data_IF_725028022789
#
_entry.id   IF_725028022789
#
_cell.length_a   1.000
_cell.length_b   1.000
_cell.length_c   1.000
_cell.angle_alpha   90.00
_cell.angle_beta   90.00
_cell.angle_gamma   90.00
#
_symmetry.space_group_name_H-M   'P 1'
#
loop_
_entity.id
_entity.type
_entity.pdbx_description
1 polymer ?
#
# COMPACT_ATOMS: atom_id res chain seq x y z
N UNK A 1 8.24 40.54 5.02
CA UNK A 1 7.95 39.61 4.17
C UNK A 1 8.95 38.63 3.11
N UNK A 2 9.38 37.32 4.24
CA UNK A 2 10.31 36.80 4.06
C UNK A 2 10.05 35.71 4.92
N UNK A 3 9.57 35.43 6.45
CA UNK A 3 9.01 34.59 6.96
C UNK A 3 8.14 33.24 6.28
N UNK A 4 7.37 34.25 5.38
CA UNK A 4 5.91 32.80 4.86
C UNK A 4 6.27 32.15 3.85
N UNK A 5 7.70 32.01 3.19
CA UNK A 5 8.42 31.11 2.16
C UNK A 5 9.06 30.22 2.84
N UNK A 6 9.78 30.34 3.98
CA UNK A 6 10.23 29.54 4.91
C UNK A 6 9.30 28.31 5.26
N UNK A 7 8.73 28.68 6.47
CA UNK A 7 7.10 27.85 6.67
C UNK A 7 6.61 26.92 5.30
N UNK A 8 6.62 27.12 3.88
CA UNK A 8 6.27 25.94 3.14
C UNK A 8 7.92 25.18 2.45
N UNK A 9 8.66 25.28 3.31
CA UNK A 9 9.99 24.45 2.85
C UNK A 9 10.10 23.90 4.14
N UNK A 10 9.30 23.51 5.17
CA UNK A 10 9.86 22.80 6.53
C UNK A 10 9.11 21.31 6.18
N UNK A 11 7.75 20.89 5.58
CA UNK A 11 7.30 20.02 5.68
C UNK A 11 6.88 19.49 4.40
N UNK A 12 7.51 19.06 3.88
CA UNK A 12 7.17 17.90 2.38
C UNK A 12 6.81 16.48 3.27
N UNK A 13 7.10 16.32 4.51
CA UNK A 13 6.92 15.09 4.79
C UNK A 13 5.06 15.21 5.40
N UNK A 14 4.71 16.08 5.83
CA UNK A 14 3.37 15.81 5.28
C UNK A 14 2.15 15.48 4.72
N UNK A 15 2.35 13.77 4.82
CA UNK A 15 0.97 13.27 4.42
C UNK A 15 0.67 13.53 3.13
N UNK A 16 1.48 12.12 2.05
CA UNK A 16 0.73 11.50 0.51
C UNK A 16 -0.22 10.74 1.31
N UNK A 17 -1.37 11.81 2.05
CA UNK A 17 -2.82 10.88 2.01
C UNK A 17 -3.31 10.48 0.52
N UNK A 18 -3.82 9.37 0.75
CA UNK A 18 -4.84 8.76 0.03
C UNK A 18 -5.77 9.82 -0.22
N UNK A 19 -5.41 10.35 -1.08
CA UNK A 19 -6.84 11.33 -1.15
C UNK A 19 -6.55 11.33 -2.82
N UNK A 20 -7.70 10.44 -3.22
CA UNK A 20 -7.74 9.57 -4.40
C UNK A 20 -8.24 8.55 -4.51
N UNK A 21 -9.40 8.35 -4.96
CA UNK A 21 -10.25 6.78 -5.77
C UNK A 21 -9.46 6.08 -6.36
N UNK A 22 -8.34 4.77 -5.88
CA UNK A 22 -7.77 3.77 -6.58
C UNK A 22 -8.63 2.84 -7.05
N UNK A 23 -8.29 2.75 -8.78
CA UNK A 23 -8.54 1.80 -9.41
C UNK A 23 -8.33 0.68 -9.07
N UNK A 24 -9.66 -0.36 -8.57
CA UNK A 24 -8.85 -1.89 -8.09
C UNK A 24 -9.36 -3.06 -9.12
N UNK A 25 -8.83 -3.91 -9.36
CA UNK A 25 -9.60 -5.01 -10.07
C UNK A 25 -10.38 -5.49 -9.02
N UNK A 26 -11.93 -6.21 -9.43
CA UNK A 26 -13.21 -6.84 -8.75
C UNK A 26 -12.29 -8.38 -8.49
N UNK A 27 -11.59 -8.76 -9.46
CA UNK A 27 -11.55 -10.21 -9.42
C UNK A 27 -10.11 -10.61 -8.66
N UNK A 28 -9.20 -9.61 -9.35
CA UNK A 28 -7.22 -10.22 -8.96
C UNK A 28 -6.83 -9.41 -7.72
N UNK A 29 -7.92 -8.00 -7.69
CA UNK A 29 -7.59 -6.51 -6.55
C UNK A 29 -6.17 -6.39 -6.89
N UNK A 30 -5.33 -6.60 -8.34
CA UNK A 30 -4.50 -5.71 -8.35
C UNK A 30 -4.88 -4.01 -9.05
N UNK A 31 -4.13 -3.44 -8.65
CA UNK A 31 -4.32 -1.56 -9.19
C UNK A 31 -3.92 -1.25 -10.52
N UNK A 32 -5.02 -0.42 -11.12
CA UNK A 32 -4.53 0.39 -12.36
C UNK A 32 -3.79 1.74 -12.00
N UNK A 33 -2.79 1.39 -12.48
CA UNK A 33 -1.54 2.83 -11.95
C UNK A 33 -2.00 4.25 -13.56
N UNK A 34 -1.45 5.14 -13.58
CA UNK A 34 -1.92 6.22 -14.27
C UNK A 34 -1.63 6.10 -15.62
N UNK A 35 -0.37 4.60 -16.10
CA UNK A 35 -0.14 4.45 -16.97
C UNK A 35 -1.27 3.20 -17.97
N UNK A 36 -2.04 2.90 -16.94
CA UNK A 36 -2.89 2.15 -16.95
C UNK A 36 -3.18 0.35 -16.76
N UNK A 37 -1.30 0.41 -16.13
CA UNK A 37 -1.10 -0.84 -16.23
C UNK A 37 -1.42 -1.55 -14.49
N UNK A 38 -1.72 -2.83 -14.79
CA UNK A 38 -2.47 -3.60 -13.48
C UNK A 38 -1.07 -4.10 -12.59
N UNK A 39 -0.97 -3.64 -11.26
CA UNK A 39 -0.01 -3.78 -10.45
C UNK A 39 -0.03 -4.34 -9.40
N UNK A 40 0.77 -5.61 -8.69
CA UNK A 40 0.33 -5.90 -7.42
C UNK A 40 0.80 -4.22 -6.58
N UNK A 41 -0.35 -4.85 -5.23
CA UNK A 41 -0.49 -3.48 -4.62
C UNK A 41 0.53 -3.17 -3.67
N UNK A 42 1.90 -4.27 -3.65
CA UNK A 42 2.82 -4.09 -2.85
C UNK A 42 3.64 -3.44 -4.32
N UNK A 43 3.97 -3.94 -5.42
CA UNK A 43 4.19 -2.98 -6.30
C UNK A 43 4.03 -1.34 -6.17
N UNK A 44 2.61 -1.28 -6.18
CA UNK A 44 2.10 0.30 -6.70
C UNK A 44 2.55 1.08 -5.18
N UNK A 45 2.48 0.21 -3.80
CA UNK A 45 3.03 1.20 -2.42
C UNK A 45 4.29 1.59 -2.73
N UNK A 46 5.02 0.51 -2.77
CA UNK A 46 6.43 0.65 -3.20
C UNK A 46 6.86 2.12 -3.48
N UNK A 47 6.52 2.57 -5.38
CA UNK A 47 6.69 3.54 -5.95
C UNK A 47 5.92 4.68 -5.45
N UNK A 48 5.14 4.67 -5.15
CA UNK A 48 4.08 5.67 -4.39
C UNK A 48 4.10 6.36 -2.98
N UNK A 49 4.53 5.04 -2.32
CA UNK A 49 4.79 5.47 -0.95
C UNK A 49 5.92 4.96 0.25
N UNK A 50 7.01 4.63 -0.76
CA UNK A 50 8.47 3.99 -0.61
C UNK A 50 8.20 3.06 1.10
N UNK A 51 6.86 2.62 1.07
CA UNK A 51 6.84 1.37 1.58
C UNK A 51 7.57 -0.07 1.22
N UNK A 52 8.08 -0.25 2.61
CA UNK A 52 8.71 -2.06 2.23
C UNK A 52 7.07 -3.12 2.96
N UNK A 53 7.15 -4.03 1.96
CA UNK A 53 6.18 -5.20 2.58
C UNK A 53 7.42 -6.34 3.26
N UNK A 54 6.74 -7.27 4.23
CA UNK A 54 6.75 -8.14 4.59
C UNK A 54 5.95 -8.97 4.77
N UNK A 55 6.34 -10.44 4.56
CA UNK A 55 5.36 -11.33 4.22
C UNK A 55 5.03 -12.05 5.54
N UNK A 56 3.88 -12.01 6.41
CA UNK A 56 3.86 -12.21 7.67
C UNK A 56 2.26 -13.35 7.89
N UNK A 57 2.49 -13.87 8.69
CA UNK A 57 1.07 -15.04 8.92
C UNK A 57 0.13 -14.68 9.79
N UNK A 58 -1.34 -13.94 9.71
CA UNK A 58 -1.79 -13.55 11.03
C UNK A 58 -2.59 -14.74 11.70
N UNK A 59 -2.57 -14.76 12.59
CA UNK A 59 -3.06 -15.94 13.64
C UNK A 59 -4.38 -16.92 13.07
N UNK A 60 -5.24 -15.97 12.83
CA UNK A 60 -5.79 -17.15 11.86
C UNK A 60 -6.02 -17.68 10.86
N UNK A 61 -5.25 -17.51 10.07
CA UNK A 61 -4.77 -17.80 8.61
C UNK A 61 -3.22 -19.36 9.57
N UNK A 62 -2.61 -18.67 10.34
CA UNK A 62 -1.96 -19.86 11.12
C UNK A 62 -2.95 -20.86 11.47
N UNK A 63 -4.08 -20.55 12.53
CA UNK A 63 -4.90 -21.47 12.86
C UNK A 63 -5.41 -22.79 11.86
N UNK A 64 -5.70 -21.99 10.56
CA UNK A 64 -6.09 -22.52 9.94
C UNK A 64 -5.07 -22.96 8.76
N UNK A 65 -4.14 -23.61 8.45
CA UNK A 65 -3.02 -23.87 8.10
C UNK A 65 -2.54 -25.09 9.04
N UNK A 66 -2.39 -25.00 10.41
CA UNK A 66 -2.43 -26.01 11.37
C UNK A 66 -4.03 -26.98 11.23
N UNK A 67 -4.58 -26.70 10.88
CA UNK A 67 -6.04 -27.05 10.77
C UNK A 67 -6.34 -27.81 9.75
N UNK A 68 -5.53 -27.57 8.70
CA UNK A 68 -5.36 -28.38 7.03
C UNK A 68 -4.70 -29.19 7.00
N UNK A 69 -3.49 -28.97 7.91
CA UNK A 69 -2.44 -29.81 7.96
C UNK A 69 -2.42 -31.14 8.53
N UNK A 70 -3.52 -31.01 9.89
CA UNK A 70 -3.84 -32.37 10.65
C UNK A 70 -5.14 -33.00 10.54
N UNK A 71 -6.00 -32.42 9.33
CA UNK A 71 -6.97 -33.31 8.88
C UNK A 71 -7.11 -33.43 7.47
N UNK A 72 -5.46 -33.99 7.09
CA UNK A 72 -5.45 -34.49 5.72
C UNK A 72 -4.64 -36.10 6.28
#
# INVERSE_FOLDING_TARGET
MRALIEKLQKDPEDIKTLQGIIPICTSCKKIRDDMGIWNHIEAYSIVHYQTKFTHGTCPECAKKFIWNNFNK
#
